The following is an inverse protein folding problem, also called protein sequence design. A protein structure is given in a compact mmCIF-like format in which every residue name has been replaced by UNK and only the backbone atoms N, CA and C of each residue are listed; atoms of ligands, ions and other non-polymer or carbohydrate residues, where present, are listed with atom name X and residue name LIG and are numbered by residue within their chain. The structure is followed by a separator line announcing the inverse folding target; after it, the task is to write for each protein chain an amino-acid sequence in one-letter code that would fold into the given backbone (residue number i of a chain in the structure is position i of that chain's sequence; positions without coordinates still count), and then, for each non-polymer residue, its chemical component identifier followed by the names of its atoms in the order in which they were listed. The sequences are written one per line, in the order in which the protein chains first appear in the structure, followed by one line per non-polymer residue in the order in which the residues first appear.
data_IF_302705381997
#
_entry.id   IF_302705381997
#
_cell.length_a   1.000
_cell.length_b   1.000
_cell.length_c   1.000
_cell.angle_alpha   90.00
_cell.angle_beta   90.00
_cell.angle_gamma   90.00
#
_symmetry.space_group_name_H-M   'P 1'
#
loop_
_entity.id
_entity.type
_entity.pdbx_description
1 polymer ?
#
# COMPACT_ATOMS: atom_id res chain seq x y z
N UNK A 1 -49.18 -25.87 15.47
CA UNK A 1 -48.05 -26.62 15.05
C UNK A 1 -46.76 -25.62 14.87
N UNK A 2 -45.62 -25.34 15.65
CA UNK A 2 -44.54 -24.45 16.01
C UNK A 2 -43.92 -24.32 14.79
N UNK A 3 -43.70 -22.85 14.55
CA UNK A 3 -42.68 -22.13 13.68
C UNK A 3 -40.97 -22.39 14.33
N UNK A 4 -40.46 -22.90 13.46
CA UNK A 4 -38.49 -22.83 13.61
C UNK A 4 -38.46 -21.53 13.38
N UNK A 5 -37.80 -21.11 14.26
CA UNK A 5 -37.06 -20.27 14.19
C UNK A 5 -34.97 -20.54 14.11
N UNK A 6 -34.77 -19.66 12.84
CA UNK A 6 -33.60 -20.19 12.45
C UNK A 6 -32.84 -19.39 13.35
N UNK A 7 -31.54 -20.03 14.10
CA UNK A 7 -30.13 -19.95 14.85
C UNK A 7 -29.56 -18.56 13.79
N UNK A 8 -28.52 -17.59 14.49
CA UNK A 8 -28.19 -16.50 13.78
C UNK A 8 -26.62 -17.66 13.13
N UNK A 9 -26.37 -17.95 12.11
CA UNK A 9 -24.86 -18.35 11.92
C UNK A 9 -24.03 -17.97 12.84
N UNK A 10 -23.17 -18.67 13.28
CA UNK A 10 -21.88 -18.53 13.76
C UNK A 10 -21.09 -18.11 12.83
N UNK A 11 -20.50 -16.52 13.06
CA UNK A 11 -19.65 -16.33 12.42
C UNK A 11 -17.92 -17.40 12.65
N UNK A 12 -17.37 -17.71 11.64
CA UNK A 12 -16.03 -18.49 11.86
C UNK A 12 -14.99 -17.57 12.17
N UNK A 13 -14.28 -18.06 13.32
CA UNK A 13 -12.92 -17.10 13.58
C UNK A 13 -12.23 -16.80 12.31
N UNK A 14 -11.37 -16.05 12.47
CA UNK A 14 -10.48 -15.72 11.14
C UNK A 14 -9.30 -16.70 11.64
N UNK A 15 -9.00 -17.18 10.46
CA UNK A 15 -7.54 -18.29 10.82
C UNK A 15 -6.17 -17.98 11.53
N UNK A 16 -6.33 -18.57 12.90
CA UNK A 16 -5.30 -17.41 13.74
C UNK A 16 -3.69 -18.15 13.20
N UNK A 17 -3.03 -16.68 12.80
CA UNK A 17 -1.58 -16.96 12.92
C UNK A 17 -0.62 -17.88 11.82
N UNK A 18 -0.53 -17.04 10.81
CA UNK A 18 0.49 -17.33 9.62
C UNK A 18 1.61 -15.57 10.01
N UNK A 19 1.98 -16.57 10.80
CA UNK A 19 3.45 -15.32 11.13
C UNK A 19 4.04 -15.03 9.57
N UNK A 20 4.17 -13.39 9.36
CA UNK A 20 4.61 -13.17 8.22
C UNK A 20 6.03 -12.96 8.51
N UNK A 21 6.36 -14.05 7.62
CA UNK A 21 8.01 -14.44 7.24
C UNK A 21 8.20 -13.51 6.06
N UNK A 22 8.75 -12.18 6.43
CA UNK A 22 9.65 -11.26 5.69
C UNK A 22 10.76 -11.58 5.95
N UNK A 23 11.16 -12.41 5.03
CA UNK A 23 12.68 -12.65 4.80
C UNK A 23 13.29 -11.10 5.00
N UNK A 24 13.96 -11.19 6.45
CA UNK A 24 15.29 -10.42 6.39
C UNK A 24 16.54 -10.69 5.83
N UNK A 25 17.00 -10.97 4.42
CA UNK A 25 18.20 -11.84 4.69
C UNK A 25 19.28 -10.45 5.03
N UNK A 26 19.57 -10.52 6.13
CA UNK A 26 21.26 -9.59 6.47
C UNK A 26 22.12 -11.23 6.63
N UNK A 27 22.72 -10.73 5.44
CA UNK A 27 23.99 -11.29 5.12
C UNK A 27 25.05 -10.96 6.53
N UNK A 28 24.64 -11.70 7.30
CA UNK A 28 25.94 -12.07 8.29
C UNK A 28 25.98 -13.55 8.96
N UNK A 29 26.92 -14.10 8.01
CA UNK A 29 27.25 -15.58 8.19
C UNK A 29 27.75 -15.43 9.27
N UNK A 30 27.22 -15.87 10.91
CA UNK A 30 27.97 -16.37 11.90
C UNK A 30 27.81 -17.79 11.52
N UNK A 31 28.33 -18.77 11.72
CA UNK A 31 29.09 -20.15 12.05
C UNK A 31 28.75 -20.32 13.43
N UNK A 32 27.91 -21.22 13.73
CA UNK A 32 27.51 -21.62 14.61
C UNK A 32 28.36 -23.02 14.31
N UNK A 33 28.95 -23.03 15.81
CA UNK A 33 30.05 -24.55 16.07
C UNK A 33 29.08 -25.18 17.69
N UNK A 34 28.38 -26.10 17.40
CA UNK A 34 27.51 -26.79 18.97
C UNK A 34 26.96 -28.63 18.09
N UNK A 35 28.68 -28.98 18.18
CA UNK A 35 28.74 -30.27 18.07
C UNK A 35 29.69 -31.14 18.69
N UNK A 36 29.52 -31.27 19.33
CA UNK A 36 30.60 -32.18 20.29
C UNK A 36 30.18 -32.64 21.39
N UNK A 37 30.53 -34.46 21.42
CA UNK A 37 29.95 -35.33 22.45
C UNK A 37 30.57 -34.67 23.68
N UNK A 38 29.92 -35.78 24.30
CA UNK A 38 29.94 -36.61 25.91
C UNK A 38 31.30 -37.39 25.59
N UNK A 39 31.84 -37.22 26.88
CA UNK A 39 32.50 -38.24 27.15
C UNK A 39 33.33 -38.13 28.28
N UNK A 40 33.41 -39.27 29.62
CA UNK A 40 33.62 -39.05 31.01
C UNK A 40 34.38 -38.80 31.66
N UNK A 41 34.33 -38.22 33.14
CA UNK A 41 35.27 -38.06 34.18
C UNK A 41 36.85 -38.82 33.62
N UNK A 42 37.59 -37.96 34.71
CA UNK A 42 38.72 -38.75 35.78
C UNK A 42 39.64 -37.23 36.18
N UNK A 43 39.43 -37.16 37.54
CA UNK A 43 40.41 -36.97 38.29
C UNK A 43 41.54 -35.74 38.21
N UNK A 44 41.91 -34.72 38.55
CA UNK A 44 43.04 -34.62 39.63
C UNK A 44 43.44 -32.77 39.35
N UNK A 45 43.93 -32.34 40.82
CA UNK A 45 43.31 -30.52 40.57
C UNK A 45 44.70 -30.18 40.01
N UNK A 46 45.09 -29.40 39.80
CA UNK A 46 46.48 -28.49 39.98
C UNK A 46 45.74 -27.20 39.60
N UNK A 47 45.97 -26.33 40.41
CA UNK A 47 45.90 -24.55 40.71
C UNK A 47 46.97 -23.89 39.70
N UNK A 48 46.09 -23.96 38.72
CA UNK A 48 47.26 -22.57 37.99
C UNK A 48 46.24 -21.75 37.69
N UNK A 49 46.46 -20.29 38.36
CA UNK A 49 46.01 -19.16 38.21
C UNK A 49 46.33 -18.65 36.42
N UNK A 50 45.07 -18.50 36.16
CA UNK A 50 45.02 -17.65 34.54
C UNK A 50 44.26 -16.60 34.91
N UNK A 51 44.93 -15.50 34.80
CA UNK A 51 44.33 -14.27 34.57
C UNK A 51 43.72 -14.18 33.38
N UNK A 52 42.05 -13.87 33.23
CA UNK A 52 41.56 -13.57 32.27
C UNK A 52 41.27 -12.31 31.88
N UNK A 53 42.07 -11.93 31.12
CA UNK A 53 42.11 -10.89 30.37
C UNK A 53 40.40 -10.57 29.40
N UNK A 54 39.21 -10.09 30.08
CA UNK A 54 38.15 -10.16 29.66
C UNK A 54 38.38 -8.94 28.64
N UNK A 55 38.88 -9.28 27.68
CA UNK A 55 39.03 -8.47 26.45
C UNK A 55 37.16 -7.74 25.83
N UNK A 56 37.10 -7.19 26.78
CA UNK A 56 35.19 -6.48 26.49
C UNK A 56 35.33 -6.03 24.97
N UNK A 57 34.76 -6.69 24.13
CA UNK A 57 34.71 -6.37 22.88
C UNK A 57 33.30 -5.56 22.76
N UNK A 58 33.81 -4.00 22.36
CA UNK A 58 32.87 -3.15 22.55
C UNK A 58 31.81 -3.77 21.00
N UNK A 59 30.86 -4.48 20.93
CA UNK A 59 30.13 -4.18 19.83
C UNK A 59 29.78 -2.75 19.95
N UNK A 60 30.57 -2.62 18.53
CA UNK A 60 29.80 -0.69 17.90
C UNK A 60 28.70 -1.44 17.90
N UNK A 61 27.17 -0.16 18.46
CA UNK A 61 26.09 -0.09 18.22
C UNK A 61 25.93 0.54 16.93
N UNK A 62 25.74 0.10 15.97
CA UNK A 62 25.67 0.75 14.44
C UNK A 62 24.41 1.56 14.68
N UNK A 63 24.53 3.29 14.85
CA UNK A 63 23.60 3.94 15.01
C UNK A 63 22.89 3.61 13.90
N UNK A 64 21.12 3.43 13.59
CA UNK A 64 20.28 3.20 13.03
C UNK A 64 20.92 4.79 12.01
N UNK A 65 20.59 4.87 10.66
CA UNK A 65 20.79 5.46 9.86
C UNK A 65 20.11 6.55 9.91
N UNK A 66 20.58 7.91 10.09
CA UNK A 66 19.52 9.13 10.25
C UNK A 66 18.39 9.48 9.53
N UNK A 67 18.16 8.66 8.53
CA UNK A 67 17.80 9.36 7.23
C UNK A 67 16.86 8.26 6.78
N UNK A 68 15.79 8.02 5.41
CA UNK A 68 15.62 6.92 4.47
C UNK A 68 16.52 5.89 4.22
N UNK A 69 16.38 4.96 3.72
CA UNK A 69 17.21 3.91 3.15
C UNK A 69 17.55 4.15 1.23
N UNK A 70 18.20 3.84 1.07
CA UNK A 70 18.05 3.60 -0.31
C UNK A 70 17.15 2.42 -0.86
N UNK A 71 16.31 2.76 -1.88
CA UNK A 71 15.17 1.80 -2.17
C UNK A 71 15.99 0.58 -3.24
N UNK A 72 16.03 -0.71 -3.11
CA UNK A 72 16.59 -1.31 -3.97
C UNK A 72 15.23 -2.26 -4.33
N UNK A 73 15.02 -2.47 -6.01
CA UNK A 73 14.07 -3.13 -6.19
C UNK A 73 14.66 -4.60 -6.84
N UNK A 74 13.57 -5.78 -6.81
CA UNK A 74 14.32 -6.71 -8.01
C UNK A 74 14.66 -6.41 -9.01
N UNK A 75 15.84 -7.47 -9.47
CA UNK A 75 16.39 -6.86 -11.15
C UNK A 75 15.19 -6.97 -12.42
N UNK A 76 14.25 -7.69 -12.29
CA UNK A 76 13.16 -7.38 -13.50
C UNK A 76 11.60 -7.35 -12.41
N UNK A 77 11.79 -5.88 -12.03
CA UNK A 77 9.93 -5.67 -11.00
C UNK A 77 9.08 -6.21 -11.98
N UNK A 78 7.90 -6.71 -11.41
CA UNK A 78 7.21 -6.86 -11.89
C UNK A 78 6.03 -6.30 -10.30
N UNK A 79 5.54 -4.43 -10.81
CA UNK A 79 4.84 -3.91 -9.85
C UNK A 79 3.58 -3.23 -9.91
N UNK A 80 2.65 -4.05 -8.77
CA UNK A 80 1.52 -3.37 -8.83
C UNK A 80 1.86 -2.43 -7.97
N UNK A 81 1.00 -0.77 -8.19
CA UNK A 81 0.76 0.22 -7.52
C UNK A 81 -0.30 -0.02 -7.54
N UNK A 82 -1.06 0.10 -5.89
CA UNK A 82 -2.66 -0.09 -5.38
C UNK A 82 -3.10 1.71 -5.37
N UNK A 83 -3.54 2.25 -5.93
CA UNK A 83 -4.31 3.89 -5.57
C UNK A 83 -5.61 3.61 -5.07
N UNK A 84 -6.03 4.24 -3.94
CA UNK A 84 -7.56 4.27 -3.55
C UNK A 84 -8.28 4.99 -4.43
N UNK A 85 -7.42 6.24 -5.03
CA UNK A 85 -8.19 7.14 -5.88
C UNK A 85 -7.44 7.50 -7.17
N UNK A 86 -8.30 7.76 -8.43
CA UNK A 86 -7.45 8.44 -9.30
C UNK A 86 -6.36 9.61 -9.34
N UNK A 87 -5.16 9.34 -9.13
CA UNK A 87 -4.21 10.64 -8.68
C UNK A 87 -3.51 9.99 -7.80
N UNK A 88 -3.67 9.30 -6.83
CA UNK A 88 -2.63 8.57 -5.64
C UNK A 88 -1.26 8.07 -6.06
N UNK A 89 -1.54 7.37 -7.54
CA UNK A 89 -0.48 6.31 -7.85
C UNK A 89 0.60 7.14 -8.16
N UNK A 90 0.07 8.33 -8.91
CA UNK A 90 0.95 9.33 -9.45
C UNK A 90 1.90 10.34 -8.46
N UNK A 91 1.10 11.12 -7.75
CA UNK A 91 1.36 11.98 -6.28
C UNK A 91 2.29 10.80 -5.39
N UNK A 92 2.40 9.74 -5.36
CA UNK A 92 2.68 8.60 -4.21
C UNK A 92 3.88 8.46 -5.17
N UNK A 93 4.49 7.58 -6.48
CA UNK A 93 5.12 7.08 -7.26
C UNK A 93 5.12 6.89 -8.47
N UNK A 94 4.82 8.40 -8.80
CA UNK A 94 4.38 8.91 -10.26
C UNK A 94 6.66 8.94 -10.76
N UNK A 95 6.99 8.84 -10.63
CA UNK A 95 9.07 9.04 -10.81
C UNK A 95 9.14 8.27 -11.13
N UNK A 96 8.69 6.56 -9.80
CA UNK A 96 9.02 5.46 -10.13
C UNK A 96 8.52 4.79 -10.76
N UNK A 97 7.70 5.04 -11.34
CA UNK A 97 6.40 4.54 -12.58
C UNK A 97 7.33 4.99 -14.12
N UNK A 98 7.59 6.13 -14.10
CA UNK A 98 8.15 6.29 -15.53
C UNK A 98 9.90 5.93 -15.33
N UNK A 99 9.84 6.05 -14.18
CA UNK A 99 11.61 5.27 -14.17
C UNK A 99 11.18 3.40 -14.78
N UNK A 100 10.28 2.82 -14.25
CA UNK A 100 10.43 1.75 -14.17
C UNK A 100 10.03 1.38 -15.79
N UNK A 101 8.84 1.70 -16.41
CA UNK A 101 8.09 2.02 -17.71
C UNK A 101 9.34 2.25 -18.68
N UNK A 102 10.46 3.23 -18.64
CA UNK A 102 11.17 3.38 -19.28
C UNK A 102 12.38 2.61 -19.36
N UNK A 103 12.52 1.38 -18.42
CA UNK A 103 13.46 0.51 -18.25
C UNK A 103 13.20 -0.99 -18.70
N UNK A 104 11.52 -0.81 -19.25
CA UNK A 104 10.77 -1.87 -19.62
C UNK A 104 10.12 -2.85 -18.52
N UNK A 105 10.58 -2.39 -17.39
CA UNK A 105 9.50 -3.18 -16.58
C UNK A 105 8.08 -3.02 -16.72
N UNK A 106 7.81 -4.26 -15.99
CA UNK A 106 6.09 -4.22 -16.43
C UNK A 106 5.00 -3.61 -14.92
N UNK A 107 4.79 -2.69 -15.03
CA UNK A 107 4.04 -1.61 -14.10
C UNK A 107 2.56 -2.10 -14.04
N UNK A 108 1.70 -2.06 -13.41
CA UNK A 108 0.40 -2.16 -13.34
C UNK A 108 -0.40 -0.99 -12.27
N UNK A 109 -1.48 0.28 -12.50
CA UNK A 109 -2.38 0.62 -11.27
C UNK A 109 -3.46 -0.30 -11.54
N UNK A 110 -3.94 -0.14 -10.09
CA UNK A 110 -5.23 -0.73 -9.25
C UNK A 110 -5.63 0.09 -8.70
N UNK A 111 -6.81 1.41 -9.17
CA UNK A 111 -7.60 2.32 -8.43
C UNK A 111 -8.84 1.64 -8.31
N UNK A 112 -8.81 1.37 -6.77
CA UNK A 112 -10.26 1.40 -6.18
C UNK A 112 -11.41 1.49 -6.16
N UNK A 113 -11.10 3.10 -6.10
CA UNK A 113 -12.66 3.86 -6.20
C UNK A 113 -12.41 4.44 -7.34
N UNK A 114 -13.50 5.30 -7.92
CA UNK A 114 -13.37 6.39 -8.99
C UNK A 114 -13.10 7.45 -8.77
N UNK A 115 -13.22 7.80 -7.26
CA UNK A 115 -12.92 9.26 -6.82
C UNK A 115 -13.85 10.26 -6.95
N UNK A 116 -15.32 9.26 -6.67
CA UNK A 116 -16.45 9.86 -7.24
C UNK A 116 -17.23 11.60 -6.33
N UNK A 117 -16.47 10.90 -5.24
CA UNK A 117 -17.68 11.36 -3.74
C UNK A 117 -16.94 12.70 -3.57
N UNK A 118 -16.11 13.44 -4.37
CA UNK A 118 -15.69 15.03 -3.73
C UNK A 118 -16.77 16.05 -3.95
N UNK A 119 -17.62 16.09 -3.56
CA UNK A 119 -18.02 17.41 -3.46
C UNK A 119 -17.87 18.68 -4.42
N UNK A 120 -16.50 19.07 -3.80
CA UNK A 120 -15.63 20.47 -4.47
C UNK A 120 -15.61 20.24 -5.67
N UNK A 121 -15.18 19.35 -5.84
CA UNK A 121 -15.15 18.97 -7.34
C UNK A 121 -16.03 18.67 -8.27
N UNK A 122 -17.03 18.19 -8.06
CA UNK A 122 -18.46 17.99 -8.59
C UNK A 122 -18.86 19.78 -8.77
N UNK A 123 -18.78 20.28 -7.68
CA UNK A 123 -19.24 21.84 -7.89
C UNK A 123 -18.12 22.68 -8.69
N UNK A 124 -17.36 22.18 -8.69
CA UNK A 124 -16.36 23.20 -9.36
C UNK A 124 -16.12 23.14 -10.77
N UNK A 125 -16.38 21.53 -11.13
CA UNK A 125 -15.90 21.11 -12.53
C UNK A 125 -17.44 20.90 -13.91
N UNK A 126 -18.46 20.62 -12.58
CA UNK A 126 -19.88 20.08 -13.30
C UNK A 126 -20.40 21.66 -12.92
N UNK A 127 -20.12 23.01 -12.52
CA UNK A 127 -20.79 23.78 -12.22
C UNK A 127 -22.17 23.29 -11.39
N UNK A 128 -22.21 22.36 -10.62
CA UNK A 128 -23.43 21.85 -10.26
C UNK A 128 -23.33 22.02 -8.06
N UNK A 129 -24.15 23.46 -7.92
CA UNK A 129 -24.37 23.60 -6.54
C UNK A 129 -24.67 22.58 -5.33
N UNK A 130 -25.58 21.84 -6.19
CA UNK A 130 -26.71 20.64 -6.03
C UNK A 130 -26.78 19.51 -6.35
N UNK A 131 -25.05 18.59 -6.80
CA UNK A 131 -24.96 17.89 -7.24
C UNK A 131 -26.35 16.80 -6.83
N UNK A 132 -26.41 15.94 -8.39
CA UNK A 132 -27.12 14.84 -8.62
C UNK A 132 -26.55 13.57 -8.72
N UNK A 133 -26.79 12.42 -8.05
CA UNK A 133 -26.28 11.33 -7.86
C UNK A 133 -25.53 10.28 -9.61
N UNK A 134 -25.66 11.35 -10.64
CA UNK A 134 -25.09 11.28 -12.24
C UNK A 134 -24.22 11.90 -12.01
N UNK A 135 -24.42 13.07 -11.54
CA UNK A 135 -22.90 13.95 -11.03
C UNK A 135 -22.03 13.67 -10.96
N UNK A 136 -22.37 13.28 -9.70
CA UNK A 136 -20.92 12.08 -8.94
C UNK A 136 -20.34 11.15 -10.10
N UNK A 137 -21.49 10.23 -10.11
CA UNK A 137 -20.72 9.47 -11.72
C UNK A 137 -19.92 9.82 -12.65
N UNK A 138 -20.49 11.16 -13.32
CA UNK A 138 -19.85 11.93 -14.43
C UNK A 138 -18.46 11.90 -13.67
N UNK A 139 -18.57 12.35 -12.64
CA UNK A 139 -16.76 12.96 -11.93
C UNK A 139 -15.75 11.62 -12.44
N UNK A 140 -16.68 10.46 -11.58
CA UNK A 140 -16.07 9.55 -11.13
C UNK A 140 -15.31 8.89 -13.49
N UNK A 141 -16.20 9.21 -13.67
CA UNK A 141 -16.22 8.83 -15.26
C UNK A 141 -14.41 9.67 -15.98
N UNK A 142 -14.95 11.50 -15.64
CA UNK A 142 -13.72 12.28 -15.57
C UNK A 142 -12.41 11.91 -15.13
N UNK A 143 -12.38 11.55 -13.72
CA UNK A 143 -11.46 11.22 -13.22
C UNK A 143 -11.12 10.10 -13.81
N UNK A 144 -11.27 9.08 -13.94
CA UNK A 144 -10.99 8.07 -14.93
C UNK A 144 -10.14 8.38 -15.94
N UNK A 145 -10.72 9.42 -16.84
CA UNK A 145 -10.00 9.67 -17.82
C UNK A 145 -8.75 10.83 -17.77
N UNK A 146 -8.99 11.36 -17.14
CA UNK A 146 -7.40 11.82 -16.37
C UNK A 146 -6.61 11.15 -15.89
N UNK A 147 -7.15 10.08 -14.99
CA UNK A 147 -5.66 8.81 -15.14
C UNK A 147 -5.63 8.18 -15.44
N UNK A 148 -5.98 8.22 -17.12
CA UNK A 148 -5.39 7.16 -17.92
C UNK A 148 -4.37 8.51 -18.68
N UNK A 149 -5.08 9.23 -19.06
CA UNK A 149 -3.92 10.67 -19.79
C UNK A 149 -2.90 10.63 -18.79
N UNK A 150 -3.10 10.91 -17.41
CA UNK A 150 -1.67 11.03 -16.73
C UNK A 150 -0.91 10.15 -16.89
N UNK A 151 -1.19 8.35 -16.57
CA UNK A 151 -0.23 7.81 -16.32
C UNK A 151 0.33 7.43 -17.86
N UNK A 152 -0.18 7.43 -18.95
CA UNK A 152 0.11 7.98 -20.18
C UNK A 152 0.99 8.35 -20.29
N UNK A 153 1.43 9.54 -19.58
CA UNK A 153 2.72 10.60 -19.62
C UNK A 153 3.66 9.77 -18.64
N UNK A 154 3.41 9.04 -18.04
CA UNK A 154 4.54 7.87 -16.78
C UNK A 154 4.57 6.75 -17.94
N UNK A 155 4.28 6.26 -19.24
CA UNK A 155 4.38 5.23 -19.92
C UNK A 155 3.63 4.19 -19.99
N UNK A 156 3.24 4.59 -19.17
CA UNK A 156 1.89 3.30 -19.14
C UNK A 156 1.02 3.28 -20.11
N UNK A 157 0.00 2.07 -20.36
CA UNK A 157 -0.96 1.71 -21.20
C UNK A 157 -2.28 2.10 -20.91
N UNK A 158 -3.59 2.37 -21.25
CA UNK A 158 -4.64 1.77 -20.61
C UNK A 158 -4.68 0.72 -20.09
N UNK A 159 -4.73 -0.43 -20.58
CA UNK A 159 -4.61 -1.93 -20.42
C UNK A 159 -3.46 -2.58 -18.87
N UNK A 160 -2.62 -1.77 -18.29
CA UNK A 160 -2.41 -1.32 -17.22
C UNK A 160 -2.64 -0.77 -16.13
N UNK A 161 -4.20 -0.27 -16.57
CA UNK A 161 -4.94 0.74 -15.45
C UNK A 161 -6.02 -0.52 -15.12
N UNK A 162 -6.51 -0.83 -14.39
CA UNK A 162 -7.66 -1.78 -13.66
C UNK A 162 -8.32 -0.82 -12.92
N UNK A 163 -9.67 -0.09 -13.22
CA UNK A 163 -10.31 0.30 -12.38
C UNK A 163 -11.37 -0.50 -11.76
N UNK A 164 -11.22 -0.54 -10.33
CA UNK A 164 -12.41 -1.18 -9.75
C UNK A 164 -13.79 -0.68 -9.56
N UNK A 165 -13.81 0.56 -9.80
CA UNK A 165 -14.57 1.09 -9.36
C UNK A 165 -16.05 0.91 -8.05
N UNK A 166 -15.30 0.76 -6.81
CA UNK A 166 -16.10 0.82 -5.83
C UNK A 166 -16.28 2.03 -5.15
N UNK A 167 -16.92 2.13 -4.30
CA UNK A 167 -17.47 3.50 -3.89
C UNK A 167 -16.46 4.38 -2.73
N UNK A 168 -16.28 5.95 -3.25
CA UNK A 168 -15.40 6.42 -2.96
C UNK A 168 -15.84 6.81 -1.35
N UNK A 169 -15.16 6.85 -0.42
CA UNK A 169 -15.38 6.93 1.06
C UNK A 169 -16.37 5.75 1.51
N UNK A 170 -16.11 4.85 0.74
CA UNK A 170 -16.66 3.62 1.25
C UNK A 170 -15.96 2.42 1.66
N UNK A 171 -14.90 2.26 1.54
CA UNK A 171 -13.86 1.02 2.06
C UNK A 171 -14.03 0.60 3.28
N UNK A 172 -13.91 1.78 4.10
CA UNK A 172 -14.38 1.62 5.50
C UNK A 172 -15.45 0.79 5.58
N UNK A 173 -16.49 0.82 5.20
CA UNK A 173 -17.94 0.77 5.44
C UNK A 173 -17.84 -0.78 5.10
N UNK A 174 -17.06 -1.51 3.43
CA UNK A 174 -17.56 -2.13 3.21
C UNK A 174 -16.26 -3.16 4.17
N UNK A 175 -15.12 -2.74 4.32
CA UNK A 175 -14.20 -3.36 5.73
C UNK A 175 -15.18 -3.98 7.08
N UNK A 176 -16.24 -2.65 7.64
CA UNK A 176 -16.53 -3.11 9.14
C UNK A 176 -17.91 -3.65 9.11
N UNK A 177 -18.80 -3.24 8.16
CA UNK A 177 -20.17 -3.24 8.19
C UNK A 177 -20.89 -4.31 7.12
N UNK A 178 -19.95 -3.50 5.85
CA UNK A 178 -20.73 -4.84 4.63
C UNK A 178 -19.55 -5.43 4.13
N UNK A 179 -19.26 -6.51 4.71
CA UNK A 179 -17.68 -7.52 4.42
C UNK A 179 -18.84 -8.57 3.38
N UNK A 180 -20.24 -8.81 3.66
CA UNK A 180 -20.47 -9.70 3.35
C UNK A 180 -21.95 -9.15 1.64
N UNK A 181 -21.65 -10.40 0.70
CA UNK A 181 -22.60 -10.10 -0.18
C UNK A 181 -24.07 -9.71 0.11
N UNK A 182 -24.66 -10.47 1.31
CA UNK A 182 -25.98 -10.60 1.94
C UNK A 182 -26.34 -9.46 2.29
N UNK A 183 -25.02 -7.95 2.47
CA UNK A 183 -25.70 -6.76 2.88
C UNK A 183 -24.74 -5.88 2.07
N UNK A 184 -25.01 -5.91 0.72
CA UNK A 184 -24.24 -4.65 -0.07
C UNK A 184 -23.92 -3.11 0.29
N UNK A 185 -23.03 -2.32 0.42
CA UNK A 185 -23.24 -0.85 0.76
C UNK A 185 -24.00 0.06 -0.30
N UNK A 186 -24.82 0.57 -0.48
CA UNK A 186 -25.13 1.76 -1.37
C UNK A 186 -23.94 3.17 -1.11
N UNK A 187 -23.45 4.08 -2.24
CA UNK A 187 -22.99 4.68 -2.12
C UNK A 187 -23.78 6.11 -1.98
N UNK A 188 -23.40 6.76 -0.95
CA UNK A 188 -23.88 7.93 -0.55
C UNK A 188 -24.29 9.21 -1.65
N UNK A 189 -23.43 8.43 -2.74
CA UNK A 189 -23.41 9.67 -3.98
C UNK A 189 -23.79 9.41 -5.12
N UNK A 190 -23.50 8.29 -5.84
CA UNK A 190 -23.67 7.72 -6.68
C UNK A 190 -25.56 6.88 -6.54
N UNK A 191 -25.80 6.78 -5.65
CA UNK A 191 -26.60 5.68 -4.91
C UNK A 191 -26.99 4.50 -5.41
N UNK A 192 -25.38 4.10 -6.42
CA UNK A 192 -25.38 2.52 -6.81
C UNK A 192 -24.81 1.45 -5.32
N UNK A 193 -25.31 0.45 -5.77
CA UNK A 193 -24.41 -0.79 -4.57
C UNK A 193 -23.98 -1.63 -5.54
N UNK A 194 -23.42 -1.69 -6.76
CA UNK A 194 -22.48 -2.22 -7.63
C UNK A 194 -21.67 -1.53 -8.61
N UNK A 195 -20.46 -2.02 -8.51
CA UNK A 195 -19.22 -1.56 -9.41
C UNK A 195 -19.94 -1.38 -11.35
N UNK A 196 -19.71 -0.99 -12.19
CA UNK A 196 -19.79 -1.00 -13.36
C UNK A 196 -18.79 -1.67 -14.29
N UNK A 197 -18.88 -3.24 -13.71
CA UNK A 197 -18.20 -4.27 -13.56
C UNK A 197 -19.27 -5.45 -13.83
N UNK A 198 -18.46 -6.60 -15.64
CA UNK A 198 -19.75 -7.40 -16.19
C UNK A 198 -19.33 -9.08 -15.01
N UNK A 199 -19.04 -8.89 -13.90
CA UNK A 199 -18.46 -9.76 -13.00
C UNK A 199 -19.60 -10.20 -12.15
N UNK A 200 -20.61 -9.07 -12.09
CA UNK A 200 -22.01 -9.30 -11.19
C UNK A 200 -21.43 -8.88 -9.67
N UNK A 201 -20.35 -8.03 -9.35
CA UNK A 201 -19.43 -7.52 -8.06
C UNK A 201 -20.66 -6.71 -7.30
N UNK A 202 -20.79 -6.98 -6.01
CA UNK A 202 -21.56 -6.16 -5.66
C UNK A 202 -20.33 -5.20 -4.57
N UNK A 203 -20.98 -3.84 -3.95
CA UNK A 203 -20.44 -2.89 -2.75
C UNK A 203 -20.28 -4.15 -1.43
N UNK A 204 -19.07 -4.78 -1.65
CA UNK A 204 -19.00 -5.45 -0.13
C UNK A 204 -17.48 -5.52 -0.44
N UNK A 205 -17.15 -6.36 0.89
CA UNK A 205 -15.74 -6.57 1.28
C UNK A 205 -15.16 -8.14 0.34
N UNK A 206 -15.96 -8.84 0.58
CA UNK A 206 -15.70 -10.07 -0.07
C UNK A 206 -15.31 -10.14 -1.45
N UNK A 207 -16.19 -9.35 -2.38
CA UNK A 207 -16.60 -8.85 -3.58
C UNK A 207 -15.14 -8.30 -4.12
N UNK A 208 -14.54 -7.15 -3.08
CA UNK A 208 -13.26 -6.16 -3.44
C UNK A 208 -12.14 -7.25 -3.22
N UNK A 209 -11.90 -7.94 -2.26
CA UNK A 209 -10.82 -8.88 -1.40
C UNK A 209 -10.90 -9.83 -3.05
N UNK A 210 -11.87 -10.05 -3.65
CA UNK A 210 -11.64 -11.26 -4.37
C UNK A 210 -11.20 -10.91 -5.95
N UNK A 211 -11.62 -9.63 -6.25
CA UNK A 211 -11.11 -8.69 -7.23
C UNK A 211 -9.61 -8.43 -7.55
N UNK A 212 -9.36 -7.92 -6.14
CA UNK A 212 -7.55 -8.22 -5.82
C UNK A 212 -6.92 -9.03 -5.84
N UNK A 213 -7.64 -10.28 -5.20
CA UNK A 213 -7.01 -11.40 -5.60
C UNK A 213 -6.38 -11.98 -6.44
N UNK A 214 -7.50 -11.92 -7.47
CA UNK A 214 -7.44 -11.81 -9.07
C UNK A 214 -6.86 -11.28 -9.83
N UNK A 215 -6.45 -10.15 -9.44
CA UNK A 215 -5.55 -9.38 -10.17
C UNK A 215 -4.15 -9.62 -9.38
N UNK A 216 -3.55 -10.07 -7.91
CA UNK A 216 -2.33 -10.10 -7.69
C UNK A 216 -2.44 -11.76 -8.49
N UNK A 217 -3.44 -12.52 -8.78
CA UNK A 217 -2.89 -14.05 -8.94
C UNK A 217 -2.59 -13.95 -10.67
N UNK A 218 -3.19 -12.81 -11.51
CA UNK A 218 -3.21 -12.54 -12.52
C UNK A 218 -1.63 -11.93 -13.40
N UNK A 219 -1.55 -11.05 -12.48
CA UNK A 219 -0.52 -9.99 -12.38
C UNK A 219 0.99 -10.24 -12.56
N UNK A 220 0.86 -11.30 -10.95
CA UNK A 220 1.91 -11.84 -10.04
C UNK A 220 2.75 -11.10 -9.60
N UNK A 221 2.89 -9.68 -9.07
CA UNK A 221 3.55 -8.74 -8.80
C UNK A 221 5.18 -9.27 -8.11
N UNK A 222 6.13 -8.85 -8.48
CA UNK A 222 7.07 -9.06 -7.51
C UNK A 222 7.53 -8.00 -6.11
N UNK A 223 6.61 -6.71 -6.37
CA UNK A 223 6.80 -5.54 -5.80
C UNK A 223 5.27 -5.18 -5.95
N UNK A 224 4.58 -5.19 -4.68
CA UNK A 224 3.15 -4.48 -4.07
C UNK A 224 3.51 -2.97 -3.81
N UNK A 225 3.05 -1.69 -4.48
CA UNK A 225 2.68 -0.39 -3.72
C UNK A 225 1.70 -0.04 -3.00
N UNK A 226 1.42 -0.07 -1.82
CA UNK A 226 0.37 0.09 -1.24
C UNK A 226 0.03 1.30 -0.73
N UNK A 227 -1.10 2.05 -0.20
CA UNK A 227 -1.33 3.34 1.20
C UNK A 227 -0.70 3.22 2.16
N UNK A 228 -0.16 3.43 3.05
CA UNK A 228 0.35 3.53 4.04
C UNK A 228 -1.13 2.92 4.92
N UNK A 229 -0.99 2.29 6.01
CA UNK A 229 -2.13 1.66 7.24
C UNK A 229 -2.29 2.75 7.78
N UNK A 230 -2.02 3.65 8.17
CA UNK A 230 -1.67 4.66 9.24
C UNK A 230 -2.02 5.87 8.08
N UNK A 231 -2.64 5.80 6.60
CA UNK A 231 -2.56 7.39 6.48
C UNK A 231 -4.12 7.95 6.95
N UNK A 232 -4.04 9.27 7.10
CA UNK A 232 -5.53 9.80 7.71
C UNK A 232 -6.79 9.59 7.09
N UNK A 233 -6.62 9.25 5.45
CA UNK A 233 -7.69 9.08 4.96
C UNK A 233 -8.21 7.70 4.73
N UNK A 234 -9.43 7.52 5.35
CA UNK A 234 -10.00 6.01 5.58
C UNK A 234 -10.03 5.05 4.29
N UNK A 235 -10.07 5.53 2.99
CA UNK A 235 -10.08 4.83 1.81
C UNK A 235 -8.70 4.60 1.73
N UNK A 236 -7.64 5.06 1.82
CA UNK A 236 -6.31 4.32 1.84
C UNK A 236 -5.61 3.88 2.70
N UNK A 237 -6.22 3.63 4.29
CA UNK A 237 -5.87 2.60 5.16
C UNK A 237 -6.88 1.77 4.89
N UNK A 238 -7.79 1.42 4.43
CA UNK A 238 -8.89 0.48 4.30
C UNK A 238 -8.04 -0.45 3.23
N UNK A 239 -8.04 0.97 1.62
CA UNK A 239 -7.11 0.06 0.61
C UNK A 239 -5.99 -1.09 1.03
N UNK A 240 -5.46 -0.58 1.98
CA UNK A 240 -4.03 -1.35 2.77
C UNK A 240 -4.69 -2.93 3.59
N UNK A 241 -5.59 -2.87 4.17
CA UNK A 241 -6.05 -3.78 4.95
C UNK A 241 -6.81 -4.65 3.97
N UNK A 242 -7.51 -4.62 2.90
CA UNK A 242 -7.61 -5.51 1.29
C UNK A 242 -6.77 -6.14 0.68
N UNK A 243 -6.05 -5.36 0.34
CA UNK A 243 -4.92 -6.36 -0.21
C UNK A 243 -4.05 -6.98 0.83
N UNK A 244 -4.03 -7.09 2.16
CA UNK A 244 -2.87 -7.56 2.57
C UNK A 244 -3.82 -8.87 2.86
N UNK A 245 -5.15 -8.81 3.14
CA UNK A 245 -6.36 -9.89 3.47
C UNK A 245 -6.00 -10.74 2.06
N UNK A 246 -5.90 -9.91 0.73
CA UNK A 246 -5.61 -10.54 -0.62
C UNK A 246 -4.55 -11.42 -0.96
N UNK A 247 -3.41 -11.06 -0.12
CA UNK A 247 -2.10 -11.49 0.10
C UNK A 247 -1.96 -12.76 1.21
N UNK A 248 -2.87 -12.40 2.28
CA UNK A 248 -2.21 -13.93 2.88
C UNK A 248 -3.51 -14.77 2.67
N UNK A 249 -4.35 -14.64 1.53
CA UNK A 249 -5.35 -15.54 1.24
C UNK A 249 -4.84 -15.84 -0.29
N UNK A 250 -3.52 -15.93 -0.61
CA UNK A 250 -2.92 -15.89 -1.45
C UNK A 250 -1.58 -16.68 -0.77
N UNK A 251 -1.15 -16.47 -0.11
CA UNK A 251 0.57 -16.80 0.70
C UNK A 251 0.38 -18.34 0.37
N UNK A 252 -0.62 -19.19 1.34
CA UNK A 252 -0.71 -20.68 1.19
C UNK A 252 -1.13 -21.48 -0.14
N UNK A 253 -1.20 -20.46 -0.98
CA UNK A 253 -1.54 -21.08 -3.06
C UNK A 253 0.10 -21.17 -3.50
N UNK A 254 0.84 -20.60 -2.55
CA UNK A 254 2.17 -20.63 -3.36
C UNK A 254 1.63 -19.87 -5.11
N UNK A 255 1.44 -18.92 -5.45
CA UNK A 255 0.88 -18.13 -6.75
C UNK A 255 1.69 -16.67 -6.89
N UNK A 256 2.11 -16.42 -5.42
CA UNK A 256 3.07 -15.22 -5.47
C UNK A 256 4.66 -15.54 -5.17
N UNK A 257 5.47 -14.71 -5.81
CA UNK A 257 6.57 -15.10 -5.53
C UNK A 257 7.17 -15.26 -4.26
N UNK A 258 7.76 -16.07 -3.88
CA UNK A 258 8.36 -16.25 -2.50
C UNK A 258 9.05 -15.26 -1.66
N UNK A 259 9.98 -14.00 -2.23
CA UNK A 259 9.78 -13.05 -2.59
C UNK A 259 8.94 -11.66 -2.78
N UNK A 260 8.22 -11.27 -2.18
CA UNK A 260 7.29 -10.26 -2.61
C UNK A 260 7.52 -9.22 -1.71
N UNK A 261 7.68 -8.22 -2.43
CA UNK A 261 8.21 -6.58 -1.88
C UNK A 261 6.78 -5.83 -1.26
N UNK A 262 6.88 -5.82 -0.47
CA UNK A 262 5.46 -4.87 -0.14
C UNK A 262 6.09 -3.82 0.32
N UNK A 263 5.53 -2.51 -0.31
CA UNK A 263 5.82 -1.21 -0.13
C UNK A 263 4.74 -0.58 0.44
N UNK A 264 5.07 0.89 1.28
CA UNK A 264 3.92 1.33 1.71
C UNK A 264 4.21 3.42 1.08
N UNK A 265 2.96 3.39 0.70
CA UNK A 265 3.21 5.38 0.42
C UNK A 265 2.08 5.98 1.58
N UNK A 266 2.06 7.43 1.84
CA UNK A 266 1.69 8.23 2.47
C UNK A 266 1.52 9.16 1.63
N UNK A 267 0.29 10.03 1.80
CA UNK A 267 -0.87 11.18 1.26
C UNK A 267 -1.12 12.05 1.97
N UNK A 268 -1.84 11.28 2.98
CA UNK A 268 -2.96 11.84 3.90
C UNK A 268 -2.27 12.23 5.26
N UNK A 269 -1.47 12.92 5.21
CA UNK A 269 -0.93 13.00 7.03
C UNK A 269 -0.82 14.54 7.01
N UNK A 270 -1.77 15.40 8.40
CA UNK A 270 -2.36 16.69 8.33
C UNK A 270 -1.05 17.43 8.59
N UNK A 271 0.10 16.85 8.71
CA UNK A 271 1.75 17.85 9.35
C UNK A 271 2.91 17.19 8.07
N UNK A 272 2.07 16.49 7.16
CA UNK A 272 3.11 15.86 5.99
C UNK A 272 2.65 15.67 4.77
N UNK A 273 3.04 15.79 3.54
CA UNK A 273 4.85 16.43 3.62
C UNK A 273 4.52 18.17 4.03
N UNK A 274 5.69 18.23 5.07
CA UNK A 274 5.86 19.62 5.19
C UNK A 274 5.73 20.63 3.76
N UNK A 275 5.36 21.84 4.01
CA UNK A 275 5.45 23.30 3.11
C UNK A 275 6.66 23.05 2.78
N UNK A 276 7.06 23.18 1.32
CA UNK A 276 8.09 23.05 0.93
C UNK A 276 8.57 23.85 -0.18
N UNK A 277 9.80 23.67 -1.18
CA UNK A 277 9.75 23.88 -2.67
C UNK A 277 10.19 22.79 -3.02
N UNK A 278 9.94 22.97 -4.45
CA UNK A 278 10.30 21.65 -5.82
C UNK A 278 11.82 21.27 -5.24
N UNK A 279 12.22 22.17 -4.58
CA UNK A 279 13.98 21.75 -4.92
C UNK A 279 13.98 21.26 -3.14
N UNK A 280 12.97 21.08 -2.52
CA UNK A 280 13.49 19.86 -0.95
C UNK A 280 13.02 18.75 -0.45
N UNK A 281 13.59 18.32 -0.40
CA UNK A 281 13.56 16.52 -0.42
C UNK A 281 12.38 16.28 0.55
N UNK A 282 11.68 15.25 -0.13
CA UNK A 282 10.74 14.77 0.75
C UNK A 282 11.54 13.94 2.00
N UNK A 283 11.27 14.05 3.37
CA UNK A 283 11.85 13.23 4.45
C UNK A 283 10.44 12.38 4.96
N UNK A 284 11.03 11.28 5.38
CA UNK A 284 9.73 10.41 6.07
C UNK A 284 9.40 11.53 7.41
N UNK A 285 8.34 11.37 7.96
CA UNK A 285 7.21 11.73 9.35
C UNK A 285 7.36 10.89 10.23
N UNK A 286 7.57 12.22 11.43
CA UNK A 286 8.34 11.32 12.62
C UNK A 286 7.59 9.71 13.13
N UNK A 287 8.90 9.07 13.64
CA UNK A 287 8.37 7.51 14.14
C UNK A 287 7.64 8.20 15.20
N UNK A 288 6.73 9.24 15.81
CA UNK A 288 5.88 9.08 16.83
C UNK A 288 4.69 9.27 15.82
N UNK A 289 4.51 9.98 14.75
CA UNK A 289 3.49 9.82 13.97
C UNK A 289 2.83 8.65 13.25
N UNK A 290 4.32 7.97 11.90
CA UNK A 290 3.93 6.95 11.84
C UNK A 290 5.06 5.59 12.57
N UNK A 291 4.71 4.78 13.47
CA UNK A 291 5.74 4.19 14.15
C UNK A 291 5.81 3.00 13.28
N UNK A 292 7.07 2.04 13.80
CA UNK A 292 7.26 0.94 13.09
C UNK A 292 7.43 0.68 11.75
N UNK A 293 7.80 1.81 10.92
CA UNK A 293 7.99 1.84 9.66
C UNK A 293 9.52 2.09 9.10
N UNK A 294 10.12 1.50 8.44
CA UNK A 294 11.33 1.71 7.47
C UNK A 294 11.27 2.34 6.59
N UNK A 295 11.75 3.49 6.27
CA UNK A 295 11.54 4.41 5.12
C UNK A 295 12.86 4.02 4.09
N UNK A 296 12.42 4.02 2.79
CA UNK A 296 12.86 4.09 1.55
C UNK A 296 13.37 5.21 0.65
N UNK A 297 13.57 5.59 0.12
CA UNK A 297 14.03 6.89 -1.21
C UNK A 297 14.00 6.21 -2.35
N UNK A 298 13.96 6.74 -3.07
CA UNK A 298 14.41 6.75 -4.82
C UNK A 298 14.73 8.27 -5.02
N UNK A 299 15.91 8.45 -5.39
CA UNK A 299 16.05 10.10 -6.31
C UNK A 299 15.31 9.79 -7.45
N UNK A 300 15.11 11.24 -7.83
CA UNK A 300 14.27 11.34 -8.68
C UNK A 300 15.27 11.53 -10.14
N UNK A 301 15.75 11.68 -11.42
CA UNK A 301 16.34 12.23 -12.22
C UNK A 301 15.28 13.67 -13.07
N UNK A 302 15.96 14.59 -13.57
CA UNK A 302 14.81 15.92 -13.73
C UNK A 302 13.84 15.49 -14.73
N UNK A 303 14.31 14.20 -15.44
CA UNK A 303 13.65 13.54 -16.81
C UNK A 303 12.08 12.85 -15.56
N UNK A 304 12.37 12.01 -14.92
CA UNK A 304 11.77 11.55 -14.14
C UNK A 304 10.31 12.57 -13.33
N UNK A 305 11.14 13.36 -12.65
CA UNK A 305 10.10 14.33 -11.81
C UNK A 305 9.87 15.32 -13.12
N UNK A 306 9.99 15.94 -14.19
CA UNK A 306 9.05 15.99 -15.27
C UNK A 306 8.06 15.52 -15.69
N UNK A 307 8.34 13.96 -16.14
CA UNK A 307 7.34 13.16 -16.30
C UNK A 307 6.18 13.22 -15.21
N UNK A 308 6.43 13.22 -13.71
CA UNK A 308 5.71 13.14 -12.91
C UNK A 308 4.48 14.34 -12.56
N UNK A 309 5.73 15.51 -12.97
CA UNK A 309 4.98 16.61 -13.00
C UNK A 309 4.04 16.90 -14.71
N UNK A 310 4.19 16.20 -15.53
CA UNK A 310 3.20 16.39 -16.70
C UNK A 310 1.97 15.13 -16.31
N UNK A 311 2.29 14.33 -15.58
CA UNK A 311 0.99 13.22 -15.27
C UNK A 311 0.15 14.16 -14.30
N UNK A 312 0.92 14.87 -12.99
CA UNK A 312 0.24 15.48 -12.23
C UNK A 312 -0.83 16.43 -12.77
N UNK A 313 -0.41 17.05 -14.15
CA UNK A 313 -1.04 18.30 -14.82
C UNK A 313 -2.51 17.61 -15.56
N UNK A 314 -2.54 16.23 -16.12
CA UNK A 314 -3.59 15.86 -16.08
C UNK A 314 -4.89 15.86 -15.56
N UNK A 315 -4.83 15.73 -14.43
CA UNK A 315 -5.53 15.57 -13.34
C UNK A 315 -6.35 17.48 -12.66
N UNK A 316 -7.09 17.26 -13.88
CA UNK A 316 -7.44 18.90 -13.82
C UNK A 316 -8.82 18.81 -12.48
N UNK A 317 -9.24 18.35 -12.81
CA UNK A 317 -10.30 18.48 -11.74
C UNK A 317 -9.67 18.42 -10.21
N UNK A 318 -8.51 17.73 -9.92
CA UNK A 318 -7.79 18.07 -8.56
C UNK A 318 -7.25 18.66 -8.58
N UNK A 319 -6.75 19.51 -9.30
CA UNK A 319 -6.11 20.75 -9.53
C UNK A 319 -6.42 21.85 -9.28
N UNK A 320 -7.97 22.15 -9.77
CA UNK A 320 -8.88 22.76 -9.11
C UNK A 320 -9.20 23.06 -7.82
N UNK A 321 -8.79 21.70 -7.11
CA UNK A 321 -9.24 21.91 -5.67
C UNK A 321 -8.60 21.30 -4.44
N UNK A 322 -7.44 20.57 -5.12
CA UNK A 322 -6.22 20.20 -4.41
C UNK A 322 -4.89 20.62 -5.03
N UNK A 323 -4.75 21.40 -5.65
CA UNK A 323 -3.26 22.03 -6.59
C UNK A 323 -2.14 22.11 -5.40
N UNK A 324 -2.60 22.39 -3.80
CA UNK A 324 -1.37 22.56 -2.84
C UNK A 324 -0.90 21.17 -2.38
N UNK A 325 -2.11 20.15 -2.04
CA UNK A 325 -1.75 18.65 -2.20
C UNK A 325 -0.91 18.63 -3.01
N UNK A 326 -1.40 18.22 -4.13
CA UNK A 326 -0.67 17.80 -5.29
C UNK A 326 0.85 18.60 -5.60
N UNK A 327 1.15 19.58 -5.74
CA UNK A 327 2.18 20.02 -5.65
C UNK A 327 3.29 19.98 -4.39
N UNK A 328 3.11 19.65 -3.46
CA UNK A 328 3.69 19.28 -2.19
C UNK A 328 4.56 17.78 -2.53
N UNK A 329 3.83 17.00 -3.33
CA UNK A 329 4.88 15.62 -4.09
C UNK A 329 5.91 16.07 -5.15
N UNK A 330 5.89 16.90 -5.30
CA UNK A 330 6.36 17.62 -6.72
C UNK A 330 7.90 17.69 -5.80
N UNK A 331 8.29 16.48 -5.70
CA UNK A 331 10.04 16.60 -4.97
C UNK A 331 11.32 15.63 -5.48
N UNK A 332 12.10 16.30 -5.42
CA UNK A 332 13.34 15.31 -5.94
C UNK A 332 13.82 14.14 -5.46
N UNK A 333 12.54 13.66 -5.02
CA UNK A 333 12.58 12.13 -4.50
C UNK A 333 11.10 11.46 -3.81
N UNK A 334 11.45 10.41 -4.34
CA UNK A 334 10.04 9.68 -3.19
C UNK A 334 10.07 8.59 -1.92
N UNK A 335 9.16 8.29 -1.66
CA UNK A 335 9.44 7.86 -0.23
C UNK A 335 8.25 6.56 -0.19
N UNK A 336 9.05 5.57 0.31
CA UNK A 336 8.21 4.13 0.68
C UNK A 336 8.48 3.82 1.75
N UNK A 337 7.59 3.22 2.51
CA UNK A 337 7.89 2.40 3.90
C UNK A 337 7.73 1.32 3.65
N UNK A 338 8.51 0.48 4.56
CA UNK A 338 8.02 -1.05 4.90
C UNK A 338 7.44 -1.30 6.20
N UNK A 339 6.54 -1.39 6.69
CA UNK A 339 5.84 -1.79 8.10
C UNK A 339 6.87 -3.05 8.44
N UNK A 340 7.34 -2.70 9.79
CA UNK A 340 7.39 -4.15 10.27
C UNK A 340 6.06 -5.06 10.91
N UNK A 341 6.40 -6.27 10.64
CA UNK A 341 5.91 -7.40 10.96
C UNK A 341 5.25 -7.54 12.16
N UNK A 342 4.21 -7.48 12.20
CA UNK A 342 3.44 -7.59 13.70
C UNK A 342 2.50 -6.49 13.63
N UNK A 343 2.37 -5.22 12.76
CA UNK A 343 1.96 -4.37 12.79
C UNK A 343 0.91 -4.69 12.01
N UNK A 344 0.64 -4.65 10.81
CA UNK A 344 -0.43 -5.54 9.84
C UNK A 344 -1.22 -6.29 10.93
N UNK A 345 -0.72 -7.22 11.69
CA UNK A 345 -1.46 -8.04 12.56
C UNK A 345 -2.18 -7.57 13.52
N UNK A 346 -2.09 -6.95 14.30
CA UNK A 346 -2.46 -5.69 15.55
C UNK A 346 -3.43 -4.44 14.56
N UNK A 347 -3.25 -4.62 13.43
CA UNK A 347 -4.34 -3.82 13.24
C UNK A 347 -5.55 -4.09 12.17
N UNK A 348 -5.52 -5.53 11.91
CA UNK A 348 -6.37 -6.63 11.50
C UNK A 348 -7.35 -7.23 12.58
N UNK A 349 -6.87 -7.28 14.17
CA UNK A 349 -7.37 -7.11 15.30
C UNK A 349 -8.38 -6.41 15.50
N UNK A 350 -8.08 -5.28 15.71
CA UNK A 350 -8.59 -3.77 16.03
C UNK A 350 -9.97 -3.55 15.24
N UNK A 351 -10.31 -4.04 14.04
CA UNK A 351 -11.34 -3.97 13.20
C UNK A 351 -12.10 -5.18 12.89
#
# INVERSE_FOLDING_TARGET
MPSARGEPGARLPPPRGAAYILVVTSDLSVRNPSRLARASRVGGALLLGVSLVATASRAATVRPPRGPLPLVLPASPRVLVVAPHPDDETIAAGGLIARLTRRGARVRVLCMTNGDGYLQAVRQDLHEEKPSDTDYAELGELRQQEAIAATARLGLRRQDLIFQGFPDGGLAQLWRDHWSRSSPYTSPYTKEDSPPAPDGAEYDGQDLTSLITRELRAFRPTVVVIPHPYDAHLDHAHASYFVIEALDALQATHVLPERLLVLTYLVHLPTWPSAGGEHDRLAPPSAREIPDTIWYQIDLTPAELAAKQAALGEYRSQLRVLSDLLHRFLRPNELFGRVKSGVLDRIAEVH
#
